data_IF_471109393823
#
_entry.id   IF_471109393823
#
_cell.length_a   1.000
_cell.length_b   1.000
_cell.length_c   1.000
_cell.angle_alpha   90.00
_cell.angle_beta   90.00
_cell.angle_gamma   90.00
#
_symmetry.space_group_name_H-M   'P 1'
#
loop_
_entity.id
_entity.type
_entity.pdbx_description
1 polymer ?
#
# COMPACT_ATOMS: atom_id res chain seq x y z
N UNK A 1 -28.08 -0.52 16.45
CA UNK A 1 -27.45 0.43 16.29
C UNK A 1 -25.82 0.68 16.59
N UNK A 2 -25.83 0.44 18.00
CA UNK A 2 -24.52 0.82 18.41
C UNK A 2 -23.47 -0.82 17.51
N UNK A 3 -23.87 -1.62 17.69
CA UNK A 3 -22.98 -2.68 16.42
C UNK A 3 -23.22 -2.38 15.16
N UNK A 4 -23.84 -1.66 14.59
CA UNK A 4 -23.68 -1.36 13.26
C UNK A 4 -22.52 0.56 13.66
N UNK A 5 -22.57 1.00 14.27
CA UNK A 5 -21.68 2.16 14.11
C UNK A 5 -20.50 1.71 14.97
N UNK A 6 -19.95 0.62 15.74
CA UNK A 6 -19.30 -0.14 15.77
C UNK A 6 -18.34 -0.58 14.46
N UNK A 7 -19.08 -1.30 13.93
CA UNK A 7 -19.14 -2.19 12.62
C UNK A 7 -18.21 -1.23 11.78
N UNK A 8 -19.05 0.04 11.61
CA UNK A 8 -18.39 0.76 10.37
C UNK A 8 -17.20 1.35 10.63
N UNK A 9 -17.25 1.89 12.04
CA UNK A 9 -15.68 1.99 12.27
C UNK A 9 -14.43 1.17 11.84
N UNK A 10 -14.69 0.11 12.68
CA UNK A 10 -13.24 -0.86 12.40
C UNK A 10 -13.49 -1.13 10.74
N UNK A 11 -14.61 -0.63 10.01
CA UNK A 11 -14.29 -1.26 8.48
C UNK A 11 -13.68 -0.13 8.25
N UNK A 12 -14.06 0.99 8.60
CA UNK A 12 -12.92 2.07 7.98
C UNK A 12 -10.88 2.08 8.33
N UNK A 13 -11.18 1.43 9.51
CA UNK A 13 -9.46 1.29 10.12
C UNK A 13 -9.42 0.02 9.14
N UNK A 14 -10.25 -1.16 9.17
CA UNK A 14 -9.58 -2.41 8.07
C UNK A 14 -8.75 -1.70 6.49
N UNK A 15 -9.99 -0.54 5.88
CA UNK A 15 -10.15 -0.13 4.77
C UNK A 15 -8.68 0.49 4.58
N UNK A 16 -8.33 1.54 5.32
CA UNK A 16 -7.17 2.56 5.54
C UNK A 16 -5.81 1.69 5.92
N UNK A 17 -5.86 0.78 6.11
CA UNK A 17 -4.58 0.16 6.30
C UNK A 17 -4.12 -0.49 4.95
N UNK A 18 -4.49 -0.51 4.17
CA UNK A 18 -4.22 -0.95 2.90
C UNK A 18 -3.25 0.44 1.74
N UNK A 19 -4.03 1.65 2.15
CA UNK A 19 -3.31 2.40 1.61
C UNK A 19 -1.70 2.85 2.42
N UNK A 20 -1.93 2.67 4.15
CA UNK A 20 -1.38 2.77 4.53
C UNK A 20 0.38 1.83 4.40
N UNK A 21 0.11 0.93 4.52
CA UNK A 21 1.11 -0.46 3.60
C UNK A 21 1.49 -0.01 2.44
N UNK A 22 1.03 0.52 1.69
CA UNK A 22 1.70 1.07 0.80
C UNK A 22 2.62 2.39 0.81
N UNK A 23 2.52 3.10 1.36
CA UNK A 23 3.27 3.84 1.86
C UNK A 23 4.48 3.51 2.69
N UNK A 24 4.55 2.55 3.63
CA UNK A 24 5.73 1.49 4.57
C UNK A 24 6.40 1.05 3.45
N UNK A 25 5.07 0.43 2.44
CA UNK A 25 6.16 -0.04 1.60
C UNK A 25 7.37 0.84 0.83
N UNK A 26 6.46 1.92 0.55
CA UNK A 26 7.28 2.79 -0.30
C UNK A 26 8.45 3.17 0.84
N UNK A 27 8.51 3.15 1.32
CA UNK A 27 9.81 3.58 2.42
C UNK A 27 10.91 2.56 2.13
N UNK A 28 9.97 1.38 2.26
CA UNK A 28 11.24 0.52 2.80
C UNK A 28 11.80 0.16 0.90
N UNK A 29 11.59 0.43 0.38
CA UNK A 29 12.13 0.36 -0.95
C UNK A 29 12.81 1.40 -1.21
N UNK A 30 12.45 2.48 -0.99
CA UNK A 30 13.38 3.48 -1.17
C UNK A 30 14.63 3.64 -0.51
N UNK A 31 14.92 2.62 1.16
CA UNK A 31 16.10 2.20 1.52
C UNK A 31 16.77 1.16 0.85
N UNK A 32 16.50 0.31 0.08
CA UNK A 32 17.00 -0.61 -0.94
C UNK A 32 17.39 0.13 -1.65
N UNK A 33 16.56 0.93 -2.15
CA UNK A 33 17.30 1.68 -3.43
C UNK A 33 18.57 2.14 -3.11
N UNK A 34 18.30 3.21 -2.02
CA UNK A 34 19.69 4.20 -1.88
C UNK A 34 21.18 2.87 -1.53
N UNK A 35 20.60 1.66 -0.62
CA UNK A 35 21.88 0.64 0.12
C UNK A 35 22.17 0.23 -1.82
N UNK A 36 21.48 -0.09 -2.50
CA UNK A 36 21.79 -0.60 -3.70
C UNK A 36 23.02 0.72 -4.47
N UNK A 37 22.43 1.76 -4.64
CA UNK A 37 23.30 2.77 -5.08
C UNK A 37 24.76 3.23 -4.17
N UNK A 38 24.40 2.73 -3.06
CA UNK A 38 25.30 2.89 -2.25
C UNK A 38 26.87 1.63 -2.37
N UNK A 39 26.18 0.36 -2.57
CA UNK A 39 26.96 -0.55 -3.10
C UNK A 39 27.44 -0.29 -4.03
N UNK A 40 26.96 -0.10 -5.23
CA UNK A 40 27.04 0.02 -6.97
C UNK A 40 28.36 1.61 -6.63
N UNK A 41 28.32 2.26 -5.67
CA UNK A 41 29.63 3.46 -6.25
C UNK A 41 30.41 2.74 -5.05
N UNK A 42 30.51 2.13 -4.47
CA UNK A 42 31.22 1.46 -3.63
C UNK A 42 32.46 0.73 -4.05
N UNK A 43 31.40 -0.19 -5.22
CA UNK A 43 32.22 -1.25 -6.19
C UNK A 43 33.19 -0.20 -7.41
N UNK A 44 32.54 1.22 -7.94
CA UNK A 44 33.49 1.65 -8.99
C UNK A 44 34.56 2.01 -8.03
N UNK A 45 34.49 2.78 -7.06
CA UNK A 45 35.67 3.11 -6.41
C UNK A 45 36.93 2.50 -6.22
N UNK A 46 36.20 1.19 -5.47
CA UNK A 46 37.00 0.19 -5.37
C UNK A 46 38.07 -0.17 -7.11
N UNK A 47 37.04 -0.10 -7.95
CA UNK A 47 38.02 -0.29 -9.25
C UNK A 47 38.78 0.59 -9.46
N UNK A 48 38.17 1.34 -9.24
CA UNK A 48 39.01 2.59 -9.74
C UNK A 48 40.45 3.03 -8.64
N UNK A 49 40.20 2.49 -7.16
CA UNK A 49 41.08 2.25 -6.69
C UNK A 49 42.31 0.92 -6.95
N UNK A 50 41.70 0.01 -7.90
CA UNK A 50 42.59 -0.86 -8.19
C UNK A 50 43.39 -0.85 -9.69
N UNK A 51 42.82 0.20 -10.39
CA UNK A 51 43.18 0.71 -11.70
C UNK A 51 44.31 1.55 -11.00
N UNK A 52 44.04 2.78 -10.50
CA UNK A 52 45.47 3.87 -9.82
C UNK A 52 46.20 2.55 -9.57
N UNK A 53 46.34 1.75 -8.63
CA UNK A 53 47.27 0.85 -7.94
C UNK A 53 48.32 0.60 -9.47
N UNK A 54 47.46 0.09 -10.69
CA UNK A 54 48.32 -0.78 -11.44
C UNK A 54 48.63 0.42 -12.37
N UNK A 55 47.99 1.74 -12.35
CA UNK A 55 49.09 2.76 -13.60
C UNK A 55 50.06 3.25 -12.64
N UNK A 56 50.22 3.30 -11.43
CA UNK A 56 51.18 3.87 -10.44
C UNK A 56 52.42 2.72 -10.29
N UNK A 57 52.51 1.85 -10.97
CA UNK A 57 53.80 0.67 -10.72
C UNK A 57 54.21 0.96 -12.00
N UNK A 58 53.51 1.68 -13.00
CA UNK A 58 54.12 1.73 -14.46
C UNK A 58 55.28 2.77 -14.41
N UNK A 59 54.79 3.86 -13.13
CA UNK A 59 55.52 5.39 -13.62
C UNK A 59 56.35 4.98 -12.48
N UNK A 60 57.47 3.76 -12.73
CA UNK A 60 59.04 4.48 -12.93
C UNK A 60 59.22 6.03 -12.36
N UNK A 61 59.84 6.46 -11.02
CA UNK A 61 60.08 7.52 -11.24
C UNK A 61 61.17 7.84 -12.44
N UNK A 62 60.52 7.44 -13.91
CA UNK A 62 61.82 8.47 -14.68
C UNK A 62 61.25 9.87 -15.14
N UNK A 63 60.56 10.53 -13.93
CA UNK A 63 60.54 11.92 -14.47
C UNK A 63 60.98 12.35 -13.04
N UNK A 64 61.85 11.49 -12.45
CA UNK A 64 63.37 12.47 -11.72
C UNK A 64 64.53 12.46 -12.69
N UNK A 65 64.64 11.58 -14.15
CA UNK A 65 66.35 11.95 -14.94
C UNK A 65 65.42 12.50 -15.98
N UNK A 66 64.45 13.57 -16.96
CA UNK A 66 65.28 14.60 -17.40
C UNK A 66 64.29 15.83 -17.37
N UNK A 67 65.65 16.36 -16.73
CA UNK A 67 65.60 17.67 -16.09
C UNK A 67 65.93 18.22 -18.02
N UNK A 68 65.32 18.61 -19.22
CA UNK A 68 65.17 19.06 -20.09
C UNK A 68 65.01 20.78 -19.83
N UNK A 69 66.12 21.88 -19.60
CA UNK A 69 65.60 23.05 -19.20
C UNK A 69 65.18 23.64 -20.72
N UNK A 70 63.57 23.91 -20.29
CA UNK A 70 63.42 24.65 -21.02
C UNK A 70 62.34 24.67 -22.43
N UNK A 71 60.79 24.79 -21.90
CA UNK A 71 60.00 25.30 -22.73
C UNK A 71 58.73 25.08 -21.95
N UNK A 72 58.25 26.36 -21.16
CA UNK A 72 57.35 27.20 -20.83
C UNK A 72 56.04 26.49 -22.03
N UNK A 73 55.56 25.61 -22.67
CA UNK A 73 54.42 26.05 -23.43
C UNK A 73 53.50 25.42 -22.35
N UNK A 74 52.48 26.48 -21.41
CA UNK A 74 51.14 26.88 -21.12
C UNK A 74 50.73 25.32 -20.50
N UNK A 75 51.10 25.56 -19.41
CA UNK A 75 50.93 24.57 -18.21
C UNK A 75 49.69 24.72 -18.08
N UNK A 76 48.47 23.25 -19.05
CA UNK A 76 47.42 23.14 -18.68
C UNK A 76 47.51 22.09 -17.35
N UNK A 77 48.23 22.69 -16.17
CA UNK A 77 47.54 22.23 -14.99
C UNK A 77 46.47 21.42 -14.49
N UNK A 78 45.67 19.99 -15.56
CA UNK A 78 44.98 19.54 -15.02
C UNK A 78 45.17 19.08 -13.35
N UNK A 79 45.13 19.85 -12.51
CA UNK A 79 44.38 19.59 -10.96
C UNK A 79 43.23 18.93 -10.86
N UNK A 80 43.43 17.45 -11.30
CA UNK A 80 42.47 16.33 -11.10
C UNK A 80 42.32 16.92 -9.09
N UNK A 81 41.23 18.01 -8.70
CA UNK A 81 41.19 18.26 -7.29
C UNK A 81 40.43 16.46 -7.22
N UNK A 82 40.92 15.85 -6.63
CA UNK A 82 40.79 14.48 -5.82
C UNK A 82 39.66 15.04 -4.75
N UNK A 83 38.57 15.90 -5.04
CA UNK A 83 37.46 15.49 -4.10
C UNK A 83 37.38 14.51 -2.92
N UNK A 84 38.59 14.89 -1.99
CA UNK A 84 38.49 13.56 -0.90
C UNK A 84 37.12 13.85 -0.42
N UNK A 85 36.22 13.63 -0.97
CA UNK A 85 34.94 12.93 -0.48
C UNK A 85 35.62 12.07 1.30
N UNK A 86 35.60 12.59 2.05
CA UNK A 86 35.36 11.54 3.17
C UNK A 86 34.92 10.19 3.36
N UNK A 87 35.67 9.65 2.76
CA UNK A 87 35.77 8.03 2.79
C UNK A 87 34.67 7.69 4.10
N UNK A 88 33.33 8.43 3.34
CA UNK A 88 31.72 7.59 4.24
C UNK A 88 32.33 5.87 4.21
N UNK A 89 32.69 5.77 5.90
CA UNK A 89 33.29 4.80 6.45
C UNK A 89 31.97 3.75 5.90
N UNK A 90 32.82 2.30 5.16
CA UNK A 90 32.94 1.01 4.67
C UNK A 90 31.60 0.84 5.43
N UNK A 91 30.20 1.41 5.09
CA UNK A 91 29.15 0.69 5.10
C UNK A 91 28.62 -0.46 5.98
N UNK A 92 28.13 0.14 7.38
CA UNK A 92 27.73 -0.43 8.25
C UNK A 92 26.76 -1.66 8.15
N UNK A 93 26.70 -2.35 7.61
CA UNK A 93 25.59 -3.37 6.97
C UNK A 93 24.74 -3.79 8.61
N UNK A 94 25.19 -3.37 9.70
CA UNK A 94 24.42 -3.52 10.56
C UNK A 94 23.39 -1.85 10.98
N UNK A 95 23.98 -1.29 10.33
CA UNK A 95 22.96 0.21 10.22
C UNK A 95 21.42 -0.26 9.15
N UNK A 96 21.80 -0.76 8.51
CA UNK A 96 20.94 -1.31 7.37
C UNK A 96 19.52 -2.38 7.97
N UNK A 97 20.32 -3.23 8.53
CA UNK A 97 19.56 -4.32 8.97
C UNK A 97 18.96 -4.12 10.05
N UNK A 98 19.31 -3.37 11.00
CA UNK A 98 18.91 -2.51 12.34
C UNK A 98 17.16 -0.93 11.55
N UNK A 99 17.39 -0.98 10.51
CA UNK A 99 16.61 -0.04 9.93
C UNK A 99 15.22 -1.31 9.39
N UNK A 100 15.74 -2.04 9.06
CA UNK A 100 14.75 -3.65 8.04
C UNK A 100 13.79 -3.81 9.48
N UNK A 101 14.98 -4.35 10.33
CA UNK A 101 14.16 -4.72 11.33
C UNK A 101 13.28 -3.76 11.74
N UNK A 102 13.44 -2.41 11.63
CA UNK A 102 12.07 -1.82 12.61
C UNK A 102 11.06 -1.66 11.36
N UNK A 103 11.05 -1.76 10.69
CA UNK A 103 9.62 -2.04 9.59
C UNK A 103 9.34 -3.04 9.52
N UNK A 104 10.16 -3.76 9.81
CA UNK A 104 9.37 -5.69 10.29
C UNK A 104 8.47 -5.71 11.15
N UNK A 105 8.95 -4.89 12.00
CA UNK A 105 7.88 -4.38 13.41
C UNK A 105 6.62 -4.05 13.11
N UNK A 106 6.70 -2.58 12.25
CA UNK A 106 5.51 -1.96 12.05
C UNK A 106 4.91 -3.02 11.11
N UNK A 107 5.28 -3.96 10.33
CA UNK A 107 4.27 -4.86 9.32
C UNK A 107 3.58 -5.55 10.62
N UNK A 108 4.48 -5.83 11.70
CA UNK A 108 3.89 -7.19 12.51
C UNK A 108 2.49 -6.37 13.34
N UNK A 109 3.11 -4.63 13.37
CA UNK A 109 1.68 -4.05 14.51
C UNK A 109 0.55 -4.14 13.13
N UNK A 110 0.29 -3.74 12.22
CA UNK A 110 -0.27 -3.08 11.08
C UNK A 110 -1.27 -4.57 10.80
N UNK A 111 -0.28 -5.35 10.76
CA UNK A 111 -1.38 -7.44 10.51
C UNK A 111 -2.03 -7.36 11.85
N UNK A 112 -1.59 -7.39 12.78
CA UNK A 112 -2.44 -7.62 14.05
C UNK A 112 -3.46 -6.74 14.30
N UNK A 113 -3.72 -5.49 14.17
CA UNK A 113 -4.45 -4.55 13.97
C UNK A 113 -5.50 -5.20 13.08
N UNK A 114 -5.02 -5.39 11.86
CA UNK A 114 -6.39 -5.82 10.74
C UNK A 114 -6.96 -6.51 10.70
N UNK A 115 -6.16 -7.95 11.51
CA UNK A 115 -6.91 -9.12 11.98
C UNK A 115 -7.75 -8.66 12.93
N UNK A 116 -7.29 -8.19 14.00
CA UNK A 116 -8.36 -7.95 14.95
C UNK A 116 -9.62 -7.23 15.10
N UNK A 117 -9.53 -5.66 13.54
CA UNK A 117 -10.47 -5.16 12.97
C UNK A 117 -11.34 -5.98 12.35
N UNK A 118 -10.63 -6.92 11.39
CA UNK A 118 -11.52 -7.10 10.68
C UNK A 118 -12.42 -8.09 11.32
N UNK A 119 -11.91 -8.99 11.85
CA UNK A 119 -12.81 -9.89 12.52
C UNK A 119 -13.90 -9.58 13.37
N UNK A 120 -13.77 -8.35 14.35
CA UNK A 120 -14.93 -7.51 14.64
C UNK A 120 -15.77 -6.80 13.74
N UNK A 121 -15.04 -6.81 12.73
CA UNK A 121 -15.93 -5.99 11.87
C UNK A 121 -16.75 -6.67 11.74
N UNK A 122 -16.55 -8.07 10.94
CA UNK A 122 -17.46 -9.10 10.26
C UNK A 122 -18.27 -9.54 11.28
N UNK A 123 -17.79 -9.33 12.67
CA UNK A 123 -18.88 -9.85 13.48
C UNK A 123 -19.94 -9.26 14.15
N UNK A 124 -19.18 -7.92 14.03
CA UNK A 124 -20.45 -7.08 14.20
C UNK A 124 -21.55 -7.02 13.19
N UNK A 125 -21.28 -7.02 12.13
CA UNK A 125 -21.92 -6.55 10.88
C UNK A 125 -23.23 -8.03 10.76
N UNK A 126 -22.65 -8.84 10.99
CA UNK A 126 -23.39 -10.21 10.99
C UNK A 126 -24.47 -10.64 11.88
N UNK A 127 -23.56 -9.65 13.23
CA UNK A 127 -25.06 -10.14 14.18
C UNK A 127 -25.79 -8.47 13.53
N UNK A 128 -25.62 -7.84 13.02
CA UNK A 128 -26.36 -6.44 13.23
C UNK A 128 -27.50 -7.00 12.53
N UNK A 129 -27.17 -7.32 11.19
CA UNK A 129 -27.88 -7.67 9.55
C UNK A 129 -29.14 -9.51 10.65
N UNK A 130 -28.73 -9.84 11.51
CA UNK A 130 -29.28 -11.00 12.48
C UNK A 130 -30.74 -10.54 12.85
N UNK A 131 -30.04 -9.71 13.36
CA UNK A 131 -31.66 -8.71 14.55
C UNK A 131 -32.53 -8.60 13.64
N UNK A 132 -32.15 -7.01 12.71
CA UNK A 132 -32.80 -6.73 11.55
C UNK A 132 -33.68 -7.74 10.66
N UNK A 133 -33.32 -8.89 10.30
CA UNK A 133 -33.92 -9.31 9.33
C UNK A 133 -34.74 -10.40 10.56
N UNK A 134 -34.61 -10.77 11.65
CA UNK A 134 -35.52 -11.59 12.34
C UNK A 134 -36.72 -10.60 12.23
N UNK A 135 -36.38 -8.84 12.76
CA UNK A 135 -37.44 -8.40 13.16
C UNK A 135 -38.08 -8.05 11.85
N UNK A 136 -37.37 -7.87 10.36
CA UNK A 136 -38.02 -7.92 8.92
C UNK A 136 -39.14 -8.92 9.26
N UNK A 137 -38.81 -10.28 9.42
CA UNK A 137 -39.59 -11.60 9.33
C UNK A 137 -40.77 -11.63 10.21
N UNK A 138 -40.55 -11.12 11.37
CA UNK A 138 -42.06 -10.73 11.93
C UNK A 138 -43.14 -9.84 11.17
N UNK A 139 -42.38 -8.33 10.65
CA UNK A 139 -42.86 -7.51 9.98
C UNK A 139 -43.79 -8.32 8.59
N UNK A 140 -42.88 -8.68 8.65
CA UNK A 140 -43.74 -8.83 6.77
C UNK A 140 -44.57 -10.29 7.04
N UNK A 141 -44.41 -11.12 8.19
CA UNK A 141 -45.64 -12.19 8.30
C UNK A 141 -46.63 -11.61 8.64
N UNK A 142 -46.50 -10.87 9.86
CA UNK A 142 -47.73 -10.09 10.05
C UNK A 142 -48.39 -8.80 9.02
N UNK A 143 -47.76 -8.78 7.95
CA UNK A 143 -48.36 -7.69 7.17
C UNK A 143 -49.51 -8.80 6.06
N UNK A 144 -48.41 -9.77 5.88
CA UNK A 144 -49.27 -11.16 5.42
C UNK A 144 -50.16 -11.79 5.77
N UNK A 145 -50.36 -12.00 7.21
CA UNK A 145 -51.72 -12.07 7.52
C UNK A 145 -52.73 -11.03 7.68
N UNK A 146 -52.20 -9.85 7.69
CA UNK A 146 -53.29 -8.64 7.61
C UNK A 146 -54.38 -8.71 5.95
N UNK A 147 -53.52 -9.14 5.13
CA UNK A 147 -54.04 -8.74 3.89
C UNK A 147 -55.28 -9.30 3.15
N UNK A 148 -56.32 -8.80 2.74
CA UNK A 148 -57.93 -9.53 2.14
C UNK A 148 -57.62 -10.38 1.30
N UNK A 149 -58.27 -11.38 1.51
CA UNK A 149 -58.91 -12.52 0.55
C UNK A 149 -58.88 -12.35 -0.83
N UNK A 150 -59.55 -10.87 -1.46
CA UNK A 150 -59.03 -10.49 -2.78
C UNK A 150 -57.89 -10.67 -3.02
N UNK A 151 -56.47 -9.69 -2.74
CA UNK A 151 -55.19 -10.07 -2.52
C UNK A 151 -54.76 -11.47 -2.36
N UNK A 152 -55.51 -12.37 -2.25
CA UNK A 152 -54.43 -13.69 -2.20
C UNK A 152 -55.11 -14.66 -3.36
N UNK A 153 -56.12 -13.70 -4.14
CA UNK A 153 -56.89 -14.93 -4.98
C UNK A 153 -55.79 -14.17 -6.35
N UNK A 154 -55.69 -13.04 -6.16
CA UNK A 154 -54.91 -12.56 -7.50
C UNK A 154 -53.19 -12.94 -7.58
N UNK A 155 -52.45 -13.49 -6.13
CA UNK A 155 -51.25 -13.65 -5.99
C UNK A 155 -50.96 -15.37 -5.73
N UNK A 156 -52.13 -16.36 -6.36
CA UNK A 156 -52.39 -17.76 -6.63
C UNK A 156 -50.93 -18.25 -7.10
N UNK A 157 -50.20 -17.51 -7.67
CA UNK A 157 -49.04 -18.27 -8.99
C UNK A 157 -47.32 -18.49 -7.65
N UNK A 158 -47.58 -17.66 -6.81
CA UNK A 158 -46.52 -17.28 -5.96
C UNK A 158 -46.70 -18.03 -4.88
N UNK A 159 -45.50 -19.14 -4.71
CA UNK A 159 -45.87 -19.84 -3.29
C UNK A 159 -45.24 -18.28 -1.74
N UNK A 160 -46.04 -17.93 -1.33
CA UNK A 160 -46.21 -16.87 -0.01
C UNK A 160 -44.98 -17.43 0.98
N UNK A 161 -44.73 -18.60 0.64
CA UNK A 161 -43.76 -19.33 1.56
C UNK A 161 -42.26 -19.15 0.92
N UNK A 162 -42.40 -19.09 -0.26
CA UNK A 162 -40.86 -18.45 -1.07
C UNK A 162 -40.72 -17.07 -1.06
N UNK A 163 -41.93 -16.31 -1.15
CA UNK A 163 -41.50 -14.84 -0.95
C UNK A 163 -40.89 -14.82 0.50
N UNK A 164 -41.17 -15.54 1.76
CA UNK A 164 -41.21 -14.47 2.85
C UNK A 164 -39.53 -15.61 3.30
N UNK A 165 -39.57 -16.59 2.42
CA UNK A 165 -37.90 -17.68 2.93
C UNK A 165 -36.87 -16.97 1.75
N UNK A 166 -37.26 -16.78 0.85
CA UNK A 166 -36.66 -16.74 -0.09
C UNK A 166 -35.99 -15.12 -0.13
N UNK A 167 -36.86 -14.54 -0.08
CA UNK A 167 -36.57 -12.84 -0.41
C UNK A 167 -36.20 -12.65 0.60
N UNK A 168 -36.55 -12.73 2.02
CA UNK A 168 -35.81 -12.11 3.32
C UNK A 168 -34.34 -12.56 3.44
N UNK A 169 -34.25 -13.62 2.74
CA UNK A 169 -32.84 -14.42 2.42
C UNK A 169 -31.56 -13.53 1.62
N UNK A 170 -32.01 -13.61 1.12
CA UNK A 170 -31.90 -12.61 -0.29
C UNK A 170 -31.33 -10.86 0.75
N UNK A 171 -31.99 -10.64 1.10
CA UNK A 171 -31.61 -8.95 1.70
C UNK A 171 -31.08 -9.47 2.93
N UNK A 172 -31.12 -10.62 3.39
CA UNK A 172 -30.07 -10.62 4.57
C UNK A 172 -28.62 -10.93 3.77
N UNK A 173 -28.56 -11.96 3.00
CA UNK A 173 -27.04 -11.58 1.99
C UNK A 173 -26.58 -10.29 1.42
N UNK A 174 -27.80 -9.76 1.09
CA UNK A 174 -27.09 -8.58 0.69
C UNK A 174 -26.49 -6.99 2.08
N UNK A 175 -27.67 -7.30 3.03
CA UNK A 175 -26.96 -6.59 4.06
C UNK A 175 -25.62 -7.03 4.87
N UNK A 176 -25.40 -8.34 5.01
CA UNK A 176 -24.48 -9.14 6.09
C UNK A 176 -23.48 -8.56 5.56
N UNK A 177 -23.03 -9.61 4.88
CA UNK A 177 -20.62 -9.41 4.59
C UNK A 177 -20.62 -8.81 2.92
N UNK A 178 -21.88 -8.70 2.60
CA UNK A 178 -21.03 -7.80 1.28
C UNK A 178 -21.51 -6.05 1.46
N UNK A 179 -22.44 -6.00 1.74
CA UNK A 179 -22.26 -4.40 2.85
C UNK A 179 -20.99 -4.25 3.79
N UNK A 180 -20.75 -5.01 4.23
CA UNK A 180 -19.71 -4.60 5.30
C UNK A 180 -17.96 -4.38 3.89
N UNK A 181 -18.18 -5.28 2.82
CA UNK A 181 -17.15 -4.76 2.07
C UNK A 181 -17.62 -3.76 0.93
N UNK A 182 -18.48 -3.47 0.86
CA UNK A 182 -18.55 -2.23 0.20
C UNK A 182 -18.26 -1.50 1.12
N UNK A 183 -18.33 -1.08 2.78
CA UNK A 183 -18.16 0.31 3.21
C UNK A 183 -16.65 0.07 3.40
N UNK A 184 -16.07 -1.35 3.44
CA UNK A 184 -14.49 -1.14 3.37
C UNK A 184 -13.59 -0.44 2.02
N UNK A 185 -14.71 -1.36 1.15
CA UNK A 185 -14.31 -0.72 -0.51
C UNK A 185 -14.05 0.54 -0.65
N UNK A 186 -14.94 0.80 -0.25
CA UNK A 186 -15.43 2.78 -0.48
C UNK A 186 -14.10 3.32 0.63
N UNK A 187 -14.29 2.93 1.58
CA UNK A 187 -12.91 3.65 2.64
C UNK A 187 -11.72 3.12 2.05
N UNK A 188 -10.88 2.44 1.53
CA UNK A 188 -10.23 1.97 0.83
C UNK A 188 -9.81 3.12 -0.20
N UNK A 189 -10.69 3.01 -0.94
CA UNK A 189 -10.82 4.09 -2.11
C UNK A 189 -10.41 5.33 -1.75
N UNK A 190 -11.44 5.99 -0.44
CA UNK A 190 -11.22 7.72 -0.50
C UNK A 190 -9.77 7.44 0.48
N UNK A 191 -9.45 6.61 1.71
CA UNK A 191 -8.03 6.80 1.71
C UNK A 191 -7.06 6.97 0.98
N UNK A 192 -7.25 6.11 0.00
CA UNK A 192 -6.36 5.55 -1.35
C UNK A 192 -6.16 6.56 -1.88
N UNK A 193 -6.91 7.67 -2.34
CA UNK A 193 -6.74 8.75 -2.85
C UNK A 193 -6.20 9.79 -2.36
N UNK A 194 -6.80 9.78 -0.65
CA UNK A 194 -6.46 11.35 0.25
C UNK A 194 -4.72 10.82 0.04
N UNK A 195 -4.10 9.57 0.65
CA UNK A 195 -3.02 9.48 0.19
C UNK A 195 -1.97 9.72 -0.54
N UNK A 196 -2.82 9.05 -2.27
CA UNK A 196 -1.86 9.58 -3.46
C UNK A 196 -2.31 10.88 -3.48
N UNK A 197 -2.98 11.72 -3.27
CA UNK A 197 -2.99 13.43 -3.14
C UNK A 197 -1.94 13.92 -2.72
N UNK A 198 -1.69 13.12 -1.50
CA UNK A 198 -0.39 13.77 -0.28
C UNK A 198 0.51 13.50 -1.26
N UNK A 199 0.78 12.53 -1.80
CA UNK A 199 2.28 11.92 -1.81
C UNK A 199 3.18 13.09 -3.44
N UNK A 200 1.61 12.44 -4.31
CA UNK A 200 2.27 13.82 -6.09
C UNK A 200 1.00 13.62 -6.16
N UNK A 201 0.65 14.92 -6.07
CA UNK A 201 -1.00 15.38 -6.84
C UNK A 201 -0.77 15.02 -8.47
N UNK A 202 0.50 15.25 -9.02
CA UNK A 202 -0.29 14.76 -10.42
C UNK A 202 -0.04 13.93 -10.81
N UNK A 203 0.73 12.69 -10.38
CA UNK A 203 1.04 11.55 -10.93
C UNK A 203 -0.52 10.88 -10.64
N UNK A 204 -1.36 11.29 -9.63
CA UNK A 204 -2.34 10.50 -8.59
C UNK A 204 -3.16 10.89 -9.59
N UNK A 205 -3.60 12.17 -9.97
CA UNK A 205 -4.38 12.73 -11.06
C UNK A 205 -4.83 12.24 -12.85
N UNK A 206 -3.24 11.74 -12.69
CA UNK A 206 -3.45 11.64 -14.32
C UNK A 206 -4.20 9.93 -14.11
N UNK A 207 -3.48 9.04 -12.73
CA UNK A 207 -4.12 7.56 -12.82
C UNK A 207 -5.69 7.61 -12.62
N UNK A 208 -6.32 8.85 -11.74
CA UNK A 208 -7.84 8.97 -11.67
C UNK A 208 -8.52 8.63 -12.50
N UNK A 209 -7.72 10.07 -13.42
CA UNK A 209 -8.39 9.88 -15.22
C UNK A 209 -8.58 9.20 -16.38
N UNK A 210 -7.82 8.00 -15.76
CA UNK A 210 -7.14 6.78 -16.53
C UNK A 210 -7.90 5.54 -16.19
N UNK A 211 -8.65 5.36 -15.51
CA UNK A 211 -9.24 4.31 -14.56
C UNK A 211 -9.88 4.41 -15.19
N UNK A 212 -11.26 5.29 -15.07
CA UNK A 212 -12.91 4.88 -15.87
C UNK A 212 -12.37 5.00 -17.52
N UNK A 213 -11.33 5.22 -17.96
CA UNK A 213 -10.80 5.30 -19.46
C UNK A 213 -10.81 3.86 -19.71
N UNK A 214 -10.41 3.12 -18.85
CA UNK A 214 -9.71 1.80 -18.79
C UNK A 214 -11.14 0.90 -18.73
N UNK A 215 -12.10 1.12 -17.80
CA UNK A 215 -12.82 0.48 -17.49
C UNK A 215 -13.97 0.63 -18.67
N UNK A 216 -14.13 1.83 -19.32
CA UNK A 216 -15.08 2.14 -20.45
C UNK A 216 -14.65 1.67 -21.29
N UNK A 217 -13.74 1.31 -21.21
CA UNK A 217 -12.85 0.60 -22.68
C UNK A 217 -13.36 -0.87 -22.95
N UNK A 218 -13.59 -1.89 -21.96
CA UNK A 218 -13.98 -3.33 -22.15
C UNK A 218 -15.64 -3.74 -22.31
#
# INVERSE_FOLDING_TARGET
ILLLITGIIFSIVHGACFPILAVVFGQMTNAFIHEAVRLHNSSIDLANHERKLLFTDTATPLTDALYLPGTNIGGLSYSTQVHNRSSEPAGDDTQFTSYLAQYSYNYLYIGGLVLVAAFIQTLCWELSCERQVYKLRIKAFTQILRQDITWYDTRQQRNLTNILSDDIERIREGIGCKFSMVVQYTSTFVFGTMVGIMVNWHLTAVLLIVTPLLIGGS
#
